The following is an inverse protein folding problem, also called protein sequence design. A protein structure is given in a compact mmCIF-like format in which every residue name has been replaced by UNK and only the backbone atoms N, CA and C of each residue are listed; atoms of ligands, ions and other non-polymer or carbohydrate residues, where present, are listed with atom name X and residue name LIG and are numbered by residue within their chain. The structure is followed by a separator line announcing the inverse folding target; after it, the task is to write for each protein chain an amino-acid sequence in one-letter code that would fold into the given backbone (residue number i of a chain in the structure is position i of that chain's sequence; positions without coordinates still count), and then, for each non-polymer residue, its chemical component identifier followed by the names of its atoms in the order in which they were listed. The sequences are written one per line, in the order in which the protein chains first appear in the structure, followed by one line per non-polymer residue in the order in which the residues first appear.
data_IF_192979887216
#
_entry.id   IF_192979887216
#
_cell.length_a   1.000
_cell.length_b   1.000
_cell.length_c   1.000
_cell.angle_alpha   90.00
_cell.angle_beta   90.00
_cell.angle_gamma   90.00
#
_symmetry.space_group_name_H-M   'P 1'
#
loop_
_entity.id
_entity.type
_entity.pdbx_description
1 polymer ?
#
# COMPACT_ATOMS: atom_id res chain seq x y z
N UNK A 1 2.42 -10.34 -15.95
CA UNK A 1 3.63 -11.01 -15.81
C UNK A 1 4.06 -11.80 -16.98
N UNK A 2 4.88 -12.01 -17.79
CA UNK A 2 5.37 -12.27 -18.85
C UNK A 2 4.47 -13.92 -19.51
N UNK A 3 3.97 -15.13 -18.73
CA UNK A 3 3.57 -15.74 -18.40
C UNK A 3 1.64 -15.20 -19.29
N UNK A 4 1.41 -14.54 -18.36
CA UNK A 4 -0.13 -14.04 -18.72
C UNK A 4 -0.32 -13.67 -19.86
N UNK A 5 1.46 -12.55 -21.10
CA UNK A 5 1.03 -12.23 -22.07
C UNK A 5 1.36 -13.54 -23.26
N UNK A 6 1.93 -14.36 -22.90
CA UNK A 6 1.98 -15.96 -23.58
C UNK A 6 0.97 -16.12 -23.57
N UNK A 7 -0.10 -16.61 -22.30
CA UNK A 7 -1.18 -17.35 -22.60
C UNK A 7 -2.09 -16.42 -23.22
N UNK A 8 -2.14 -15.10 -23.03
CA UNK A 8 -3.21 -14.19 -23.90
C UNK A 8 -3.01 -14.16 -25.01
N UNK A 9 -1.78 -13.70 -25.54
CA UNK A 9 -1.80 -14.29 -27.31
C UNK A 9 -1.92 -15.44 -28.18
N UNK A 10 -1.82 -16.40 -27.26
CA UNK A 10 -1.89 -17.91 -27.45
C UNK A 10 -3.52 -17.76 -27.46
N UNK A 11 -4.26 -17.32 -27.02
CA UNK A 11 -5.62 -17.85 -26.73
C UNK A 11 -6.45 -16.51 -28.00
N UNK A 12 -5.87 -15.48 -28.37
CA UNK A 12 -6.32 -14.50 -29.49
C UNK A 12 -6.00 -15.20 -30.59
N UNK A 13 -4.66 -15.79 -30.84
CA UNK A 13 -4.38 -16.85 -32.12
C UNK A 13 -5.60 -17.99 -32.26
N UNK A 14 -6.20 -18.33 -30.92
CA UNK A 14 -7.25 -19.65 -31.30
C UNK A 14 -8.42 -18.98 -31.76
N UNK A 15 -8.76 -17.82 -31.17
CA UNK A 15 -9.86 -17.00 -31.38
C UNK A 15 -10.10 -17.21 -33.30
N UNK A 16 -11.42 -17.23 -33.44
CA UNK A 16 -12.40 -18.12 -34.70
C UNK A 16 -12.84 -16.75 -35.41
N UNK A 17 -13.08 -15.36 -34.73
CA UNK A 17 -13.73 -14.15 -35.15
C UNK A 17 -14.74 -14.34 -36.03
N UNK A 18 -15.38 -15.20 -35.80
CA UNK A 18 -16.49 -15.73 -36.52
C UNK A 18 -17.47 -14.65 -36.40
N UNK A 19 -18.36 -14.17 -34.89
CA UNK A 19 -19.09 -13.08 -34.88
C UNK A 19 -18.75 -11.77 -35.50
N UNK A 20 -17.30 -11.87 -35.54
CA UNK A 20 -16.69 -10.15 -36.29
C UNK A 20 -17.06 -10.17 -37.86
N UNK A 21 -16.41 -11.38 -38.40
CA UNK A 21 -16.74 -11.67 -39.99
C UNK A 21 -18.19 -11.67 -40.22
N UNK A 22 -19.04 -12.12 -39.65
CA UNK A 22 -20.82 -12.24 -39.88
C UNK A 22 -21.28 -10.80 -39.26
N UNK A 23 -20.59 -10.04 -38.59
CA UNK A 23 -21.29 -8.48 -38.18
C UNK A 23 -21.49 -7.50 -39.42
N UNK A 24 -22.81 -6.64 -39.16
CA UNK A 24 -22.82 -5.47 -39.83
C UNK A 24 -21.20 -4.61 -39.86
N UNK A 25 -21.16 -3.99 -40.89
CA UNK A 25 -20.06 -2.85 -40.89
C UNK A 25 -19.93 -2.21 -39.84
N UNK A 26 -21.00 -1.69 -39.40
CA UNK A 26 -21.07 -0.43 -38.15
C UNK A 26 -20.65 -1.13 -36.91
N UNK A 27 -21.26 -2.40 -36.47
CA UNK A 27 -20.88 -3.49 -34.84
C UNK A 27 -19.45 -4.04 -35.65
N UNK A 28 -18.38 -3.95 -36.20
CA UNK A 28 -17.56 -4.70 -36.35
C UNK A 28 -16.65 -4.31 -35.28
N UNK A 29 -16.16 -3.35 -34.86
CA UNK A 29 -15.49 -2.29 -34.22
C UNK A 29 -15.81 -3.23 -32.49
N UNK A 30 -17.01 -2.54 -32.34
CA UNK A 30 -17.27 -2.71 -31.18
C UNK A 30 -17.13 -4.47 -30.75
N UNK A 31 -17.73 -5.40 -31.81
CA UNK A 31 -17.31 -6.78 -31.18
C UNK A 31 -16.28 -7.25 -31.56
N UNK A 32 -15.23 -6.39 -31.92
CA UNK A 32 -13.61 -6.80 -31.79
C UNK A 32 -12.95 -6.53 -30.46
N UNK A 33 -13.68 -5.07 -29.61
CA UNK A 33 -13.52 -4.51 -28.79
C UNK A 33 -13.96 -5.53 -27.63
N UNK A 34 -15.50 -6.33 -28.00
CA UNK A 34 -15.47 -6.26 -26.63
C UNK A 34 -15.02 -8.60 -26.77
N UNK A 35 -15.01 -8.72 -27.72
CA UNK A 35 -13.91 -10.13 -28.12
C UNK A 35 -12.47 -10.18 -27.27
N UNK A 36 -11.94 -8.32 -27.88
CA UNK A 36 -10.50 -8.69 -27.23
C UNK A 36 -10.33 -8.39 -25.42
N UNK A 37 -11.52 -7.49 -24.85
CA UNK A 37 -11.43 -7.26 -23.80
C UNK A 37 -11.89 -8.45 -23.02
N UNK A 38 -12.53 -8.82 -23.03
CA UNK A 38 -13.14 -10.52 -22.72
C UNK A 38 -11.68 -11.18 -22.58
N UNK A 39 -10.84 -11.53 -23.40
CA UNK A 39 -9.67 -11.93 -23.01
C UNK A 39 -8.52 -11.47 -22.22
N UNK A 40 -8.52 -10.27 -22.90
CA UNK A 40 -7.70 -9.36 -21.56
C UNK A 40 -7.90 -9.19 -20.23
N UNK A 41 -9.53 -9.17 -20.07
CA UNK A 41 -9.68 -9.66 -18.19
C UNK A 41 -9.34 -11.08 -18.05
N UNK A 42 -9.51 -11.77 -18.76
CA UNK A 42 -9.30 -12.86 -17.91
C UNK A 42 -8.07 -13.02 -17.84
N UNK A 43 -7.18 -12.56 -18.87
CA UNK A 43 -5.44 -13.14 -18.17
C UNK A 43 -4.83 -11.72 -17.96
N UNK A 44 -5.34 -10.89 -17.27
CA UNK A 44 -5.29 -9.17 -16.93
C UNK A 44 -6.02 -8.99 -15.80
N UNK A 45 -6.48 -9.59 -14.51
CA UNK A 45 -8.00 -9.27 -14.17
C UNK A 45 -7.30 -8.08 -13.10
N UNK A 46 -7.86 -7.10 -13.27
CA UNK A 46 -7.90 -6.09 -12.03
C UNK A 46 -7.70 -6.48 -10.86
N UNK A 47 -6.74 -6.35 -10.00
CA UNK A 47 -6.75 -6.89 -8.49
C UNK A 47 -6.09 -5.46 -7.67
N UNK A 48 -7.33 -5.55 -6.85
CA UNK A 48 -6.61 -4.65 -5.42
C UNK A 48 -5.56 -5.27 -4.96
N UNK A 49 -4.12 -4.44 -5.04
CA UNK A 49 -3.14 -4.53 -4.05
C UNK A 49 -3.24 -3.63 -3.46
N UNK A 50 -2.91 -4.17 -2.00
CA UNK A 50 -2.61 -3.24 -0.93
C UNK A 50 -1.01 -2.88 -0.71
N UNK A 51 -0.85 -1.66 -1.71
CA UNK A 51 0.57 -0.84 -1.11
C UNK A 51 0.83 -0.58 0.33
N UNK A 52 1.47 -1.11 0.94
CA UNK A 52 2.03 -0.41 2.28
C UNK A 52 3.22 0.52 1.87
N UNK A 53 2.63 1.68 1.28
CA UNK A 53 2.94 2.70 1.52
C UNK A 53 3.54 3.26 2.76
N UNK A 54 4.76 3.45 3.01
CA UNK A 54 5.15 4.09 4.54
C UNK A 54 4.67 5.71 4.97
N UNK A 55 3.56 5.21 5.70
CA UNK A 55 2.53 6.43 5.59
C UNK A 55 3.36 7.57 6.59
N UNK A 56 5.04 7.30 6.65
CA UNK A 56 5.11 8.48 7.57
C UNK A 56 6.82 8.81 7.56
N UNK A 57 7.63 9.25 6.32
CA UNK A 57 9.05 9.03 5.86
C UNK A 57 9.51 10.27 7.01
N UNK A 58 8.95 11.10 7.10
CA UNK A 58 9.23 11.62 8.66
C UNK A 58 9.70 11.14 9.84
N UNK A 59 9.31 9.86 10.39
CA UNK A 59 9.26 8.56 11.16
C UNK A 59 10.33 7.83 11.24
N UNK A 60 11.27 8.75 11.74
CA UNK A 60 12.63 7.67 11.57
C UNK A 60 12.82 6.65 12.25
N UNK A 61 13.89 6.10 12.50
CA UNK A 61 14.42 4.47 12.94
C UNK A 61 14.31 4.56 14.58
N UNK A 62 15.26 5.98 15.01
CA UNK A 62 15.57 6.53 16.06
C UNK A 62 13.92 6.59 17.08
N UNK A 63 13.06 7.32 16.28
CA UNK A 63 11.72 7.71 17.02
C UNK A 63 10.84 6.42 16.63
N UNK A 64 11.23 5.28 16.05
CA UNK A 64 10.45 3.81 16.59
C UNK A 64 11.25 3.22 17.86
N UNK A 65 12.34 3.07 17.73
CA UNK A 65 13.40 2.80 19.06
C UNK A 65 12.68 3.16 20.22
N UNK A 66 12.74 4.57 20.06
CA UNK A 66 12.39 5.21 21.32
C UNK A 66 10.66 4.95 22.36
N UNK A 67 10.41 4.98 20.75
CA UNK A 67 8.84 4.37 20.93
C UNK A 67 8.80 3.14 21.56
N UNK A 68 9.44 2.04 20.80
CA UNK A 68 9.23 0.58 21.99
C UNK A 68 10.05 0.31 22.80
N UNK A 69 10.92 1.20 23.42
CA UNK A 69 11.61 1.62 25.08
C UNK A 69 10.30 2.12 25.65
N UNK A 70 9.88 3.02 25.36
CA UNK A 70 8.76 3.64 26.31
C UNK A 70 7.58 2.60 26.24
N UNK A 71 7.25 2.13 25.82
CA UNK A 71 5.97 0.86 25.51
C UNK A 71 6.74 -0.05 26.76
N UNK A 72 7.99 -0.65 26.54
CA UNK A 72 8.37 -1.87 27.55
C UNK A 72 8.73 -1.22 29.07
N UNK A 73 9.17 -0.11 29.29
CA UNK A 73 9.06 0.54 30.18
C UNK A 73 8.27 0.76 30.59
N UNK A 74 7.24 0.81 30.45
CA UNK A 74 5.58 1.34 30.78
C UNK A 74 4.70 -0.18 31.24
N UNK A 75 5.28 -1.14 30.13
CA UNK A 75 5.09 -2.36 30.64
C UNK A 75 5.44 -2.75 32.00
N UNK A 76 6.91 -2.12 32.22
CA UNK A 76 7.60 -2.88 33.30
C UNK A 76 7.28 -2.10 35.12
N UNK A 77 7.43 -0.58 34.10
CA UNK A 77 6.27 -0.37 35.94
C UNK A 77 4.74 -0.03 36.32
N UNK A 78 4.60 -0.55 35.12
CA UNK A 78 2.61 -1.53 35.17
C UNK A 78 3.11 -2.21 36.31
N UNK A 79 3.42 -3.30 35.63
CA UNK A 79 4.05 -4.54 36.81
C UNK A 79 4.70 -4.04 38.49
N UNK A 80 5.42 -3.47 37.95
CA UNK A 80 6.25 -2.82 39.40
C UNK A 80 5.59 -1.90 40.56
N UNK A 81 4.55 -1.52 39.82
CA UNK A 81 3.11 -0.41 40.54
C UNK A 81 3.68 0.73 41.60
N UNK A 82 5.05 1.18 41.08
CA UNK A 82 5.87 2.20 41.21
C UNK A 82 4.81 3.56 40.97
N UNK A 83 4.49 4.11 41.84
CA UNK A 83 3.86 5.67 41.81
C UNK A 83 5.37 6.62 40.98
N UNK A 84 6.17 6.76 41.21
CA UNK A 84 7.41 7.26 40.78
C UNK A 84 8.04 6.97 39.00
N UNK A 85 8.10 5.76 39.00
CA UNK A 85 7.74 5.21 37.68
C UNK A 85 6.81 5.40 36.68
N UNK A 86 5.57 5.54 37.32
CA UNK A 86 4.43 6.01 36.38
C UNK A 86 4.85 7.22 35.84
N UNK A 87 4.91 8.18 36.66
CA UNK A 87 4.99 9.69 36.35
C UNK A 87 6.34 10.19 35.67
N UNK A 88 7.38 9.13 35.70
CA UNK A 88 8.76 9.50 35.31
C UNK A 88 8.61 9.27 33.70
N UNK A 89 7.36 8.09 33.85
CA UNK A 89 7.07 7.32 32.34
C UNK A 89 6.49 8.36 31.36
N UNK A 90 4.87 9.31 32.39
CA UNK A 90 4.56 10.50 31.84
C UNK A 90 5.20 10.99 31.16
N UNK A 91 6.03 11.82 31.87
CA UNK A 91 6.83 12.62 31.74
C UNK A 91 7.61 12.62 30.52
N UNK A 92 8.58 11.38 30.11
CA UNK A 92 9.18 11.34 29.05
C UNK A 92 8.19 10.65 27.48
N UNK A 93 7.41 10.19 28.14
CA UNK A 93 6.16 10.12 27.04
C UNK A 93 5.43 11.98 26.43
N UNK A 94 5.55 12.54 27.38
CA UNK A 94 5.91 14.20 26.74
C UNK A 94 6.82 14.83 26.16
N UNK A 95 7.63 14.31 26.13
CA UNK A 95 9.07 14.65 25.55
C UNK A 95 9.02 14.17 24.37
N UNK A 96 8.66 13.21 24.49
CA UNK A 96 8.64 12.11 23.25
C UNK A 96 7.73 12.72 22.07
N UNK A 97 6.36 13.20 22.67
CA UNK A 97 5.18 13.74 21.74
C UNK A 97 6.30 14.96 21.20
N UNK A 98 6.43 16.16 22.09
CA UNK A 98 7.24 17.61 21.41
C UNK A 98 8.16 16.94 20.53
N UNK A 99 9.16 15.84 20.64
CA UNK A 99 10.29 15.55 19.30
C UNK A 99 9.69 15.35 18.35
N UNK A 100 8.40 14.17 18.61
CA UNK A 100 7.42 14.16 17.43
C UNK A 100 7.09 15.32 16.32
N UNK A 101 6.66 15.91 17.00
CA UNK A 101 5.83 17.70 16.47
C UNK A 101 7.81 18.00 15.71
N UNK A 102 8.56 18.04 16.24
CA UNK A 102 9.69 18.77 16.13
C UNK A 102 10.32 18.23 15.11
N UNK A 103 10.08 16.64 15.00
CA UNK A 103 11.30 16.27 13.79
C UNK A 103 10.09 16.51 12.56
N UNK A 104 8.63 16.27 12.65
CA UNK A 104 7.55 16.55 11.21
C UNK A 104 7.73 17.78 10.90
N UNK A 105 7.92 18.38 11.76
CA UNK A 105 8.02 20.18 11.45
C UNK A 105 9.48 20.35 10.37
N UNK A 106 10.66 20.24 11.01
CA UNK A 106 11.73 20.19 10.36
C UNK A 106 11.79 19.41 8.81
N UNK A 107 10.80 18.44 9.24
CA UNK A 107 10.80 17.67 7.71
C UNK A 107 10.32 18.05 6.24
N UNK A 108 9.45 18.77 6.69
CA UNK A 108 8.34 19.60 5.65
C UNK A 108 9.42 20.59 5.65
N UNK A 109 9.61 21.65 6.31
CA UNK A 109 10.03 23.08 6.39
C UNK A 109 11.70 22.89 6.12
N UNK A 110 12.22 21.64 5.29
CA UNK A 110 12.82 21.16 4.52
C UNK A 110 12.78 21.15 2.98
N UNK A 111 11.46 20.60 3.03
CA UNK A 111 11.33 20.31 1.84
C UNK A 111 10.42 21.12 0.89
N UNK A 112 10.09 22.47 1.59
CA UNK A 112 9.63 23.63 0.93
C UNK A 112 10.96 24.40 0.41
#
# INVERSE_FOLDING_TARGET
SDENMKNFKQALSLEKWLQLYTANDNLKYDIFICIFLQYFNTFFPIVKVRKHLDKKPWFTEDLKIEKRNLIHESNLARTNKSQRNIELIKHKYNLFKKKIIQEKQSYYDTKI
#
